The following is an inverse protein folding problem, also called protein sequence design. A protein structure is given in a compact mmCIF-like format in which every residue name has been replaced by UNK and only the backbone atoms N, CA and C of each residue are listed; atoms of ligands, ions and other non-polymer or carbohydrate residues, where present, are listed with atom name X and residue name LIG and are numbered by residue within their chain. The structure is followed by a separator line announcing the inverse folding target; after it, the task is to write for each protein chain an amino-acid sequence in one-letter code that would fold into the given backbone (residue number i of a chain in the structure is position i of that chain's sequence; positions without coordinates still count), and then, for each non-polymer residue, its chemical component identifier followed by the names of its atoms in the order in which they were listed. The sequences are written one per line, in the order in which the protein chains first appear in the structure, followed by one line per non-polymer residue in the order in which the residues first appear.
data_IF_884267906153
#
_entry.id   IF_884267906153
#
_cell.length_a   1.000
_cell.length_b   1.000
_cell.length_c   1.000
_cell.angle_alpha   90.00
_cell.angle_beta   90.00
_cell.angle_gamma   90.00
#
_symmetry.space_group_name_H-M   'P 1'
#
loop_
_entity.id
_entity.type
_entity.pdbx_description
1 polymer ?
#
# COMPACT_ATOMS: atom_id res chain seq x y z
N UNK A 1 49.25 52.41 23.99
CA UNK A 1 47.78 51.98 24.29
C UNK A 1 47.81 51.28 22.81
N UNK A 2 47.21 50.49 22.94
CA UNK A 2 47.01 49.54 21.67
C UNK A 2 45.32 49.16 22.02
N UNK A 3 44.57 49.01 21.15
CA UNK A 3 43.13 49.07 21.26
C UNK A 3 43.56 47.72 20.32
N UNK A 4 42.84 46.40 20.67
CA UNK A 4 42.65 45.23 20.55
C UNK A 4 41.16 45.43 20.40
N UNK A 5 40.75 45.15 19.03
CA UNK A 5 39.15 45.02 18.37
C UNK A 5 38.74 43.29 18.33
N UNK A 6 38.22 43.33 19.16
CA UNK A 6 37.39 41.81 19.37
C UNK A 6 36.49 41.93 18.16
N UNK A 7 36.78 40.68 16.63
CA UNK A 7 36.24 41.16 16.03
C UNK A 7 35.25 39.37 16.76
N UNK A 8 33.78 39.81 16.57
CA UNK A 8 32.92 38.81 17.15
C UNK A 8 32.43 37.78 15.84
N UNK A 9 32.35 36.38 15.55
CA UNK A 9 32.68 35.72 14.65
C UNK A 9 31.05 35.27 15.01
N UNK A 10 29.79 35.90 14.18
CA UNK A 10 28.66 35.37 13.59
C UNK A 10 28.39 33.98 13.52
N UNK A 11 28.44 32.73 14.18
CA UNK A 11 28.54 31.56 13.35
C UNK A 11 26.60 31.67 12.62
N UNK A 12 26.50 31.99 11.41
CA UNK A 12 25.13 32.19 10.88
C UNK A 12 24.72 30.15 11.03
N UNK A 13 24.23 29.87 11.90
CA UNK A 13 23.35 28.61 11.91
C UNK A 13 22.67 28.25 10.47
N UNK A 14 22.88 27.26 9.47
CA UNK A 14 22.12 27.07 8.89
C UNK A 14 21.10 26.23 9.32
N UNK A 15 19.88 26.81 9.28
CA UNK A 15 18.47 26.02 9.60
C UNK A 15 17.83 25.46 8.77
N UNK A 16 18.62 24.16 8.32
CA UNK A 16 17.92 23.06 7.46
C UNK A 16 16.42 22.75 7.92
N UNK A 17 15.26 23.25 6.61
CA UNK A 17 13.89 22.98 7.14
C UNK A 17 13.78 21.62 6.99
N UNK A 18 13.22 20.82 8.62
CA UNK A 18 13.25 19.38 8.40
C UNK A 18 11.91 19.31 7.12
N UNK A 19 12.04 18.61 6.18
CA UNK A 19 10.88 18.30 5.30
C UNK A 19 10.08 17.67 6.02
N UNK A 20 8.42 18.32 6.16
CA UNK A 20 7.39 17.62 6.64
C UNK A 20 7.31 16.51 5.85
N UNK A 21 7.32 15.26 6.51
CA UNK A 21 6.71 13.64 5.66
C UNK A 21 5.34 14.19 5.44
N UNK A 22 5.03 13.86 4.25
CA UNK A 22 3.37 13.82 3.75
C UNK A 22 2.92 13.01 4.46
N UNK A 23 2.25 13.03 5.05
CA UNK A 23 1.04 12.01 6.06
C UNK A 23 0.40 10.82 4.95
N UNK A 24 0.21 10.17 5.64
CA UNK A 24 -0.28 8.87 4.79
C UNK A 24 -2.23 9.48 4.58
N UNK A 25 -2.40 8.80 3.48
CA UNK A 25 -4.16 9.55 3.64
C UNK A 25 -4.61 8.42 4.75
N UNK A 26 -5.28 8.54 5.58
CA UNK A 26 -6.42 8.54 6.72
C UNK A 26 -7.37 7.94 6.16
N UNK A 27 -7.56 6.39 6.58
CA UNK A 27 -8.61 5.80 6.67
C UNK A 27 -9.58 5.74 7.77
N UNK A 28 -11.17 5.60 7.01
CA UNK A 28 -12.11 5.40 8.23
C UNK A 28 -11.37 4.28 9.05
N UNK A 29 -12.15 4.28 10.30
CA UNK A 29 -12.05 3.00 11.34
C UNK A 29 -12.58 1.65 10.53
N UNK A 30 -13.87 1.94 9.78
CA UNK A 30 -15.08 1.17 9.29
C UNK A 30 -14.59 0.53 7.71
N UNK A 31 -13.31 1.17 7.07
CA UNK A 31 -12.84 0.54 6.10
C UNK A 31 -12.89 -0.77 6.22
N UNK A 32 -13.59 -1.53 4.96
CA UNK A 32 -13.17 -2.72 4.93
C UNK A 32 -12.97 -3.68 3.55
N UNK A 33 -11.99 -4.07 3.63
CA UNK A 33 -11.13 -4.27 2.07
C UNK A 33 -11.50 -6.34 2.45
N UNK A 34 -11.74 -7.08 1.11
CA UNK A 34 -12.09 -8.22 0.88
C UNK A 34 -11.86 -8.66 -0.24
N UNK A 35 -11.19 -9.79 -0.21
CA UNK A 35 -11.60 -10.86 -1.78
C UNK A 35 -13.06 -11.63 -2.29
N UNK A 36 -13.55 -10.89 -3.15
CA UNK A 36 -15.04 -11.22 -3.51
C UNK A 36 -14.83 -12.81 -4.00
N UNK A 37 -13.99 -13.21 -4.83
CA UNK A 37 -13.43 -14.31 -5.02
C UNK A 37 -12.14 -14.17 -5.77
N UNK A 38 -11.56 -15.59 -5.35
CA UNK A 38 -12.06 -17.01 -4.92
C UNK A 38 -12.16 -16.67 -3.37
N UNK A 39 -12.79 -17.85 -2.93
CA UNK A 39 -13.22 -17.71 -1.58
C UNK A 39 -11.58 -18.63 -0.66
N UNK A 40 -11.57 -18.33 0.37
CA UNK A 40 -10.75 -19.21 0.72
C UNK A 40 -10.53 -20.36 0.88
N UNK A 41 -9.71 -21.48 0.48
CA UNK A 41 -9.97 -22.95 0.65
C UNK A 41 -10.02 -23.29 -1.12
N UNK A 42 -10.42 -22.28 -1.85
CA UNK A 42 -11.03 -22.78 -3.18
C UNK A 42 -9.88 -23.24 -4.06
N UNK A 43 -10.24 -24.04 -4.93
CA UNK A 43 -9.23 -25.75 -5.97
C UNK A 43 -10.01 -24.82 -7.25
N UNK A 44 -9.16 -24.10 -7.67
CA UNK A 44 -8.97 -23.65 -9.15
C UNK A 44 -8.23 -24.13 -10.27
N UNK A 45 -9.01 -24.12 -11.33
CA UNK A 45 -8.29 -24.86 -12.85
C UNK A 45 -7.93 -23.53 -13.72
N UNK A 46 -6.43 -23.70 -13.70
CA UNK A 46 -5.76 -22.26 -14.72
C UNK A 46 -5.71 -21.30 -13.94
N UNK A 47 -6.19 -19.88 -15.15
CA UNK A 47 -5.88 -18.75 -15.04
C UNK A 47 -7.54 -18.35 -14.16
N UNK A 48 -7.72 -17.10 -12.89
CA UNK A 48 -8.75 -17.29 -12.41
C UNK A 48 -8.92 -15.49 -12.61
N UNK A 49 -10.48 -14.92 -12.67
CA UNK A 49 -10.92 -13.06 -12.02
C UNK A 49 -10.79 -13.06 -10.43
N UNK A 50 -9.73 -12.32 -10.04
CA UNK A 50 -9.63 -12.52 -8.19
C UNK A 50 -10.63 -10.71 -8.75
N UNK A 51 -11.42 -10.99 -7.94
CA UNK A 51 -12.13 -9.76 -7.55
C UNK A 51 -12.37 -8.91 -5.82
N UNK A 52 -11.93 -7.98 -6.01
CA UNK A 52 -11.88 -7.02 -4.78
C UNK A 52 -13.07 -6.17 -4.85
N UNK A 53 -13.19 -6.56 -2.85
CA UNK A 53 -14.32 -5.85 -2.56
C UNK A 53 -13.91 -4.48 -1.32
N UNK A 54 -13.70 -3.18 -1.75
CA UNK A 54 -14.35 -1.93 -0.65
C UNK A 54 -15.54 -1.47 -0.12
N UNK A 55 -15.11 -1.60 1.31
CA UNK A 55 -16.43 -1.05 1.83
C UNK A 55 -15.95 0.36 2.73
N UNK A 56 -17.03 1.40 2.56
CA UNK A 56 -16.48 2.56 3.52
C UNK A 56 -15.36 3.22 2.86
N UNK A 57 -14.81 3.16 1.71
CA UNK A 57 -13.82 4.02 0.95
C UNK A 57 -13.88 3.62 -0.66
N UNK A 58 -13.28 4.54 -1.05
CA UNK A 58 -13.25 4.35 -2.83
C UNK A 58 -12.07 4.23 -3.23
N UNK A 59 -12.25 3.79 -4.59
CA UNK A 59 -10.85 3.36 -5.28
C UNK A 59 -10.66 4.60 -6.22
N UNK A 60 -9.40 4.61 -6.27
CA UNK A 60 -9.21 6.12 -6.97
C UNK A 60 -7.74 5.25 -7.91
N UNK A 61 -7.35 6.31 -9.00
CA UNK A 61 -5.98 5.84 -9.77
C UNK A 61 -4.79 5.82 -8.59
N UNK A 62 -3.52 5.41 -8.60
CA UNK A 62 -2.23 5.50 -8.35
C UNK A 62 -1.92 6.95 -8.43
N UNK A 63 -1.43 7.85 -7.54
CA UNK A 63 -1.20 9.30 -8.00
C UNK A 63 -2.70 10.11 -7.83
N UNK A 64 -3.47 9.91 -7.81
CA UNK A 64 -4.65 10.38 -6.96
C UNK A 64 -5.00 10.82 -6.04
N UNK A 65 -4.96 11.87 -5.29
CA UNK A 65 -5.43 12.04 -2.90
C UNK A 65 -6.46 12.59 -3.48
N UNK A 66 -7.53 11.56 -3.17
CA UNK A 66 -8.81 12.07 -2.68
C UNK A 66 -8.84 11.42 -1.38
N UNK A 67 -9.66 12.24 -0.58
CA UNK A 67 -10.21 11.38 0.58
C UNK A 67 -11.46 10.37 1.03
N UNK A 68 -10.54 9.53 1.80
CA UNK A 68 -11.28 7.90 1.80
C UNK A 68 -11.15 7.25 0.68
N UNK A 69 -10.01 7.44 -0.10
CA UNK A 69 -9.50 6.87 -0.81
C UNK A 69 -8.11 6.32 -1.47
N UNK A 70 -8.22 4.94 -2.62
CA UNK A 70 -7.04 4.40 -2.04
C UNK A 70 -7.14 3.28 -3.56
N UNK A 71 -5.80 2.78 -3.86
CA UNK A 71 -5.78 1.53 -5.12
C UNK A 71 -5.57 0.41 -4.53
N UNK A 72 -5.73 -0.65 -5.01
CA UNK A 72 -5.72 -2.05 -4.79
C UNK A 72 -4.11 -2.56 -4.80
N UNK A 73 -3.67 -3.44 -4.23
CA UNK A 73 -2.44 -4.09 -4.26
C UNK A 73 -2.74 -5.43 -4.15
N UNK A 74 -2.59 -6.74 -4.36
CA UNK A 74 -2.96 -8.04 -4.58
C UNK A 74 -1.02 -8.86 -4.30
N UNK A 75 -1.17 -8.92 -2.71
CA UNK A 75 0.14 -9.78 -2.43
C UNK A 75 -0.68 -11.16 -2.42
N UNK A 76 0.82 -11.82 -3.20
CA UNK A 76 0.74 -13.40 -3.75
C UNK A 76 1.54 -14.14 -2.51
N UNK A 77 1.64 -14.54 -2.17
CA UNK A 77 2.56 -15.95 -1.01
C UNK A 77 3.39 -14.87 -0.53
N UNK A 78 2.93 -14.07 0.16
CA UNK A 78 3.95 -12.68 0.37
C UNK A 78 3.70 -13.20 2.61
N UNK A 79 4.82 -13.85 3.10
CA UNK A 79 4.62 -13.99 4.38
C UNK A 79 4.97 -12.70 5.16
N UNK A 80 6.02 -11.97 5.02
CA UNK A 80 6.26 -10.59 5.60
C UNK A 80 5.40 -10.18 6.36
N UNK A 81 5.32 -9.27 6.90
CA UNK A 81 4.44 -8.39 7.56
C UNK A 81 4.52 -7.05 7.13
N UNK A 82 3.11 -6.69 6.76
CA UNK A 82 3.24 -5.37 6.33
C UNK A 82 3.73 -4.12 6.91
N UNK A 83 4.98 -2.84 6.07
CA UNK A 83 5.23 -2.03 7.12
C UNK A 83 4.65 -1.23 6.75
N UNK A 84 4.33 -0.51 7.30
CA UNK A 84 2.97 0.35 7.18
C UNK A 84 3.46 1.66 6.99
N UNK A 85 5.11 2.09 7.05
CA UNK A 85 5.90 3.14 6.90
C UNK A 85 6.82 3.17 5.85
N UNK A 86 6.55 1.96 4.50
CA UNK A 86 7.53 1.84 3.59
C UNK A 86 6.68 2.02 1.87
N UNK A 87 6.49 2.13 1.25
CA UNK A 87 5.87 1.99 0.30
C UNK A 87 5.55 0.25 -0.26
N UNK A 88 4.55 0.16 -0.37
CA UNK A 88 4.46 -1.19 -1.05
C UNK A 88 4.79 -1.88 -2.19
N UNK A 89 5.79 -2.70 -2.24
CA UNK A 89 6.53 -2.95 -3.71
C UNK A 89 5.98 -3.25 -4.66
N UNK A 90 6.22 -3.19 -5.30
CA UNK A 90 5.97 -3.78 -6.90
C UNK A 90 6.63 -4.86 -7.90
N UNK A 91 5.95 -6.13 -7.41
CA UNK A 91 6.70 -7.19 -8.02
C UNK A 91 5.91 -8.03 -8.23
N UNK A 92 6.58 -9.55 -9.04
CA UNK A 92 5.39 -10.52 -9.22
C UNK A 92 5.39 -11.44 -7.52
N UNK A 93 5.04 -10.66 -6.74
CA UNK A 93 4.39 -11.22 -5.20
C UNK A 93 3.57 -9.83 -4.67
N UNK A 94 3.37 -9.10 -5.32
CA UNK A 94 2.83 -7.34 -4.80
C UNK A 94 2.32 -7.52 -6.46
N UNK A 95 1.33 -7.17 -6.92
CA UNK A 95 0.40 -7.17 -7.66
C UNK A 95 -0.32 -5.54 -7.93
N UNK A 96 0.12 -4.88 -8.51
CA UNK A 96 -0.42 -2.71 -8.71
C UNK A 96 -1.17 -2.90 -9.12
N UNK A 97 -2.56 -2.40 -8.94
CA UNK A 97 -3.74 -2.06 -9.46
C UNK A 97 -3.37 -0.26 -9.74
N UNK A 98 -3.37 0.32 -10.03
CA UNK A 98 -3.15 1.83 -10.28
C UNK A 98 -4.10 2.04 -10.96
N UNK A 99 -5.04 1.89 -11.82
CA UNK A 99 -5.87 2.36 -12.73
C UNK A 99 -7.22 2.10 -11.92
N UNK A 100 -7.58 2.21 -10.60
CA UNK A 100 -8.85 1.98 -10.19
C UNK A 100 -9.52 0.34 -10.37
N UNK A 101 -8.99 -0.36 -10.85
CA UNK A 101 -9.26 -1.79 -11.23
C UNK A 101 -9.98 -2.46 -9.82
N UNK A 102 -10.87 -3.01 -10.25
CA UNK A 102 -11.57 -3.66 -8.86
C UNK A 102 -11.48 -5.18 -9.05
N UNK A 103 -10.86 -5.60 -10.23
CA UNK A 103 -11.15 -7.10 -10.82
C UNK A 103 -9.85 -7.08 -11.33
N UNK A 104 -8.87 -8.65 -11.51
CA UNK A 104 -8.04 -8.33 -11.83
C UNK A 104 -7.65 -10.27 -12.57
N UNK A 105 -7.04 -10.71 -13.79
CA UNK A 105 -7.26 -11.97 -14.14
C UNK A 105 -5.53 -12.50 -13.84
N UNK A 106 -5.78 -13.20 -12.73
CA UNK A 106 -4.46 -13.56 -11.91
C UNK A 106 -4.14 -15.29 -12.80
N UNK A 107 -2.44 -15.30 -12.92
CA UNK A 107 -2.04 -16.71 -13.51
C UNK A 107 -1.37 -17.03 -12.55
N UNK A 108 -1.29 -17.93 -11.87
CA UNK A 108 -0.51 -18.65 -10.60
C UNK A 108 0.15 -20.10 -11.06
N UNK A 109 0.91 -20.61 -11.08
CA UNK A 109 1.81 -22.23 -11.12
C UNK A 109 0.65 -22.74 -10.53
N UNK A 110 0.90 -24.31 -10.71
CA UNK A 110 0.12 -25.13 -9.92
C UNK A 110 0.60 -25.42 -8.42
N UNK A 111 -0.51 -25.40 -7.73
CA UNK A 111 0.24 -25.55 -6.08
C UNK A 111 -0.69 -24.54 -5.46
N UNK A 112 -0.25 -24.86 -4.11
CA UNK A 112 -0.77 -23.70 -2.67
C UNK A 112 -0.43 -22.54 -2.90
N UNK A 113 -1.67 -21.34 -2.85
CA UNK A 113 -0.93 -20.09 -2.73
C UNK A 113 -1.84 -19.26 -1.81
N UNK A 114 -0.89 -18.27 -1.19
CA UNK A 114 -2.01 -17.25 -0.25
C UNK A 114 -2.19 -15.59 -1.31
N UNK A 115 -3.07 -15.27 -0.85
CA UNK A 115 -3.65 -14.30 -1.00
C UNK A 115 -4.59 -13.00 -0.36
N UNK A 116 -3.70 -12.09 -0.31
CA UNK A 116 -4.47 -10.81 0.49
C UNK A 116 -4.73 -9.39 -0.03
N UNK A 117 -5.40 -8.44 0.05
CA UNK A 117 -5.41 -7.29 -0.54
C UNK A 117 -4.90 -6.40 0.59
N UNK A 118 -3.78 -5.35 -0.46
CA UNK A 118 -3.71 -4.37 0.90
C UNK A 118 -4.07 -2.85 -0.34
N UNK A 119 -4.99 -1.56 0.48
CA UNK A 119 -4.96 -0.93 -0.28
C UNK A 119 -4.05 0.43 -0.03
N UNK A 120 -3.37 0.62 -0.90
CA UNK A 120 -2.34 2.04 -1.12
C UNK A 120 -3.13 2.89 -1.16
N UNK A 121 -2.45 3.93 -0.75
CA UNK A 121 -2.80 5.33 -0.97
C UNK A 121 -1.88 5.86 -2.43
N UNK A 122 -2.42 7.32 -2.62
CA UNK A 122 -1.75 7.73 -4.17
C UNK A 122 -0.31 7.81 -4.06
N UNK A 123 0.46 7.56 -2.87
CA UNK A 123 2.37 7.42 -3.09
C UNK A 123 2.61 6.22 -2.75
N UNK A 124 1.82 5.28 -2.80
CA UNK A 124 1.49 3.02 -2.71
C UNK A 124 2.24 3.00 -1.20
N UNK A 125 1.98 3.93 -0.20
CA UNK A 125 2.13 3.71 0.93
C UNK A 125 0.77 2.83 1.51
N UNK A 126 0.79 2.16 2.53
CA UNK A 126 -0.80 1.88 3.24
C UNK A 126 -1.61 2.95 3.88
N UNK A 127 -2.77 3.17 3.49
CA UNK A 127 -3.36 3.70 4.42
C UNK A 127 -2.90 4.14 6.32
N UNK A 128 -3.21 5.14 6.68
CA UNK A 128 -3.62 4.95 8.18
C UNK A 128 -4.85 5.08 9.19
N UNK A 129 -5.06 4.19 9.85
CA UNK A 129 -4.43 2.75 9.88
C UNK A 129 -5.08 2.02 8.79
N UNK A 130 -3.76 0.89 8.55
CA UNK A 130 -3.60 0.15 6.91
C UNK A 130 -5.08 -0.49 7.03
N UNK A 131 -5.45 -0.46 5.67
CA UNK A 131 -6.67 -1.55 5.49
C UNK A 131 -6.60 -2.36 4.28
N UNK A 132 -6.45 -3.86 5.11
CA UNK A 132 -5.73 -5.07 4.86
C UNK A 132 -6.80 -6.22 4.86
N UNK A 133 -7.09 -6.75 3.25
CA UNK A 133 -8.10 -8.21 3.93
C UNK A 133 -7.52 -9.40 4.40
N UNK A 134 -8.52 -10.14 5.02
CA UNK A 134 -7.70 -11.59 5.49
C UNK A 134 -6.88 -11.95 3.89
N UNK A 135 -6.09 -12.83 4.70
CA UNK A 135 -5.02 -13.91 3.74
C UNK A 135 -5.94 -15.38 3.75
N UNK A 136 -6.48 -15.10 2.39
CA UNK A 136 -7.20 -16.27 2.06
C UNK A 136 -5.96 -17.47 1.21
N UNK A 137 -6.05 -18.79 1.58
CA UNK A 137 -5.37 -19.92 0.56
C UNK A 137 -6.14 -20.41 -0.53
N UNK A 138 -5.12 -20.59 -1.53
CA UNK A 138 -6.07 -20.78 -2.94
C UNK A 138 -5.20 -22.01 -3.52
N UNK A 139 -5.73 -23.15 -3.98
CA UNK A 139 -4.94 -24.47 -4.76
C UNK A 139 -5.23 -24.31 -6.15
N UNK A 140 -4.50 -23.69 -7.01
CA UNK A 140 -4.22 -24.34 -8.49
C UNK A 140 -3.35 -25.43 -8.80
N UNK A 141 -4.62 -26.16 -9.84
CA UNK A 141 -4.89 -27.30 -10.07
C UNK A 141 -3.98 -27.93 -11.64
#
# INVERSE_FOLDING_TARGET
MSLMTRRALISAGLVVPAAAALAQTAAPTDAYLYIIWPQDGAKIKGAFWCRFGLRNMGVTHAGDSYPNSGHHHLLVDVNEPLNPNEEIPQDKSHLHFGAGQTEARIELPPGKHTLQLVLGDARHFPCDPPVVSQKITVTIK
#
